data_IF_950385358404
#
_entry.id   IF_950385358404
#
_cell.length_a   1.000
_cell.length_b   1.000
_cell.length_c   1.000
_cell.angle_alpha   90.00
_cell.angle_beta   90.00
_cell.angle_gamma   90.00
#
_symmetry.space_group_name_H-M   'P 1'
#
loop_
_entity.id
_entity.type
_entity.pdbx_description
1 polymer ?
#
# COMPACT_ATOMS: atom_id res chain seq x y z
N UNK A 1 -68.14 -20.64 -3.23
CA UNK A 1 -67.39 -21.33 -3.99
C UNK A 1 -67.82 -20.83 -5.45
N UNK A 2 -66.80 -20.27 -6.17
CA UNK A 2 -65.26 -20.68 -6.32
C UNK A 2 -64.85 -19.37 -6.59
N UNK A 3 -63.44 -19.18 -5.77
CA UNK A 3 -62.24 -18.34 -5.63
C UNK A 3 -61.48 -18.82 -7.18
N UNK A 4 -61.34 -17.82 -7.96
CA UNK A 4 -60.41 -18.47 -9.39
C UNK A 4 -59.04 -17.41 -8.76
N UNK A 5 -57.71 -18.17 -9.02
CA UNK A 5 -56.42 -18.57 -8.38
C UNK A 5 -55.75 -17.16 -8.64
N UNK A 6 -55.12 -16.17 -8.22
CA UNK A 6 -53.97 -15.39 -8.46
C UNK A 6 -52.55 -16.18 -9.05
N UNK A 7 -52.17 -16.36 -10.18
CA UNK A 7 -51.23 -17.20 -10.43
C UNK A 7 -50.07 -16.06 -10.59
N UNK A 8 -49.54 -15.96 -9.88
CA UNK A 8 -48.32 -15.44 -9.19
C UNK A 8 -47.21 -16.09 -9.95
N UNK A 9 -46.70 -15.57 -11.33
CA UNK A 9 -45.44 -16.27 -11.58
C UNK A 9 -44.21 -15.52 -10.53
N UNK A 10 -43.58 -16.79 -10.19
CA UNK A 10 -42.35 -16.66 -9.53
C UNK A 10 -41.58 -16.93 -10.50
N UNK A 11 -41.29 -15.72 -11.37
CA UNK A 11 -39.54 -15.82 -11.74
C UNK A 11 -38.70 -15.82 -11.03
N UNK A 12 -38.08 -16.76 -10.93
CA UNK A 12 -37.39 -16.94 -10.52
C UNK A 12 -35.67 -16.02 -11.01
N UNK A 13 -34.48 -15.51 -10.27
CA UNK A 13 -33.50 -14.82 -11.17
C UNK A 13 -32.70 -15.40 -12.35
N UNK A 14 -33.42 -16.76 -12.41
CA UNK A 14 -32.47 -17.98 -13.68
C UNK A 14 -33.53 -17.44 -15.09
N UNK A 15 -33.85 -16.27 -15.33
CA UNK A 15 -34.66 -15.91 -17.00
C UNK A 15 -33.95 -16.16 -18.37
N UNK A 16 -34.75 -16.52 -19.49
CA UNK A 16 -33.34 -17.07 -20.80
C UNK A 16 -33.12 -15.69 -21.33
N UNK A 17 -33.69 -14.49 -20.52
CA UNK A 17 -32.53 -13.77 -21.28
C UNK A 17 -31.39 -13.11 -20.49
N UNK A 18 -30.89 -13.74 -19.69
CA UNK A 18 -29.81 -13.86 -18.78
C UNK A 18 -28.80 -14.35 -19.42
N UNK A 19 -29.09 -15.69 -20.06
CA UNK A 19 -27.73 -16.46 -21.00
C UNK A 19 -27.94 -15.69 -22.09
N UNK A 20 -29.37 -15.17 -22.78
CA UNK A 20 -29.05 -14.44 -24.45
C UNK A 20 -27.89 -13.02 -23.88
N UNK A 21 -28.44 -12.40 -23.24
CA UNK A 21 -27.39 -11.21 -22.79
C UNK A 21 -25.33 -11.97 -22.22
N UNK A 22 -25.63 -12.62 -21.63
CA UNK A 22 -24.27 -13.48 -21.48
C UNK A 22 -23.55 -13.71 -23.05
N UNK A 23 -24.35 -14.74 -23.40
CA UNK A 23 -24.30 -14.91 -25.48
C UNK A 23 -23.52 -13.61 -26.40
N UNK A 24 -24.68 -12.44 -25.95
CA UNK A 24 -24.01 -11.33 -26.70
C UNK A 24 -22.60 -10.25 -26.17
N UNK A 25 -23.07 -10.64 -25.07
CA UNK A 25 -21.39 -10.01 -24.30
C UNK A 25 -20.67 -10.79 -24.65
N UNK A 26 -20.39 -12.38 -24.67
CA UNK A 26 -19.35 -13.26 -24.88
C UNK A 26 -18.91 -12.87 -26.58
N UNK A 27 -20.37 -12.82 -27.49
CA UNK A 27 -20.12 -12.56 -29.01
C UNK A 27 -19.12 -11.36 -29.09
N UNK A 28 -19.94 -10.23 -28.10
CA UNK A 28 -18.91 -8.70 -28.55
C UNK A 28 -17.06 -8.86 -28.00
N UNK A 29 -17.05 -9.60 -26.86
CA UNK A 29 -15.90 -9.68 -26.55
C UNK A 29 -15.04 -10.55 -27.53
N UNK A 30 -15.59 -11.37 -28.21
CA UNK A 30 -14.92 -12.41 -29.68
C UNK A 30 -14.23 -11.52 -30.49
N UNK A 31 -15.59 -10.40 -31.04
CA UNK A 31 -15.12 -9.47 -32.19
C UNK A 31 -14.36 -8.64 -31.90
N UNK A 32 -14.46 -8.06 -30.54
CA UNK A 32 -13.19 -6.81 -29.87
C UNK A 32 -11.92 -7.48 -30.03
N UNK A 33 -11.57 -8.81 -29.64
CA UNK A 33 -10.84 -9.34 -29.48
C UNK A 33 -10.24 -9.54 -31.24
N UNK A 34 -10.85 -9.57 -32.41
CA UNK A 34 -10.28 -9.63 -33.25
C UNK A 34 -10.17 -8.51 -34.06
N UNK A 35 -10.81 -7.51 -33.85
CA UNK A 35 -10.84 -6.05 -34.11
C UNK A 35 -9.26 -5.71 -33.67
N UNK A 36 -9.45 -6.12 -32.05
CA UNK A 36 -7.23 -6.16 -31.86
C UNK A 36 -6.35 -6.31 -32.31
N UNK A 37 -6.64 -7.71 -32.66
CA UNK A 37 -5.85 -8.67 -33.55
C UNK A 37 -5.29 -8.06 -34.65
N UNK A 38 -6.35 -7.44 -35.48
CA UNK A 38 -6.51 -6.90 -37.18
C UNK A 38 -5.85 -5.42 -37.07
N UNK A 39 -5.59 -4.74 -35.39
CA UNK A 39 -5.44 -3.41 -35.76
C UNK A 39 -3.64 -3.55 -36.22
N UNK A 40 -3.49 -2.21 -36.63
CA UNK A 40 -2.09 -2.36 -36.95
C UNK A 40 -1.37 -1.50 -35.93
N UNK A 41 -0.01 -1.90 -35.96
CA UNK A 41 1.37 -1.31 -34.93
C UNK A 41 1.07 -0.30 -35.03
N UNK A 42 0.50 0.78 -35.96
CA UNK A 42 0.53 2.10 -36.00
C UNK A 42 -0.74 2.45 -35.21
N UNK A 43 -1.54 2.24 -34.91
CA UNK A 43 -2.54 2.62 -34.12
C UNK A 43 -2.27 1.56 -32.61
N UNK A 44 -1.24 2.12 -31.82
CA UNK A 44 -0.65 1.83 -30.81
C UNK A 44 -1.66 1.75 -29.56
N UNK A 45 -2.17 3.56 -29.58
CA UNK A 45 -2.91 4.43 -28.45
C UNK A 45 -4.16 3.45 -28.77
N UNK A 46 -4.85 3.75 -29.69
CA UNK A 46 -6.19 2.77 -29.59
C UNK A 46 -6.50 2.06 -29.67
N UNK A 47 -5.27 0.83 -29.86
CA UNK A 47 -4.97 -0.34 -29.45
C UNK A 47 -4.75 -1.36 -28.33
N UNK A 48 -4.35 0.03 -27.38
CA UNK A 48 -3.79 -0.41 -26.52
C UNK A 48 -5.35 0.09 -25.41
N UNK A 49 -6.39 1.13 -25.69
CA UNK A 49 -7.09 1.52 -25.04
C UNK A 49 -8.40 0.39 -25.43
N UNK A 50 -8.16 -0.33 -26.44
CA UNK A 50 -9.19 -1.60 -27.14
C UNK A 50 -8.58 -2.52 -25.91
N UNK A 51 -7.27 -3.17 -26.13
CA UNK A 51 -6.64 -3.93 -25.13
C UNK A 51 -7.32 -4.13 -23.31
N UNK A 52 -7.28 -2.41 -22.97
CA UNK A 52 -7.54 -2.45 -21.79
C UNK A 52 -9.11 -2.68 -21.68
N UNK A 53 -9.68 -2.07 -22.46
CA UNK A 53 -11.66 -2.18 -22.61
C UNK A 53 -11.88 -3.69 -23.16
N UNK A 54 -11.02 -4.56 -23.46
CA UNK A 54 -11.52 -5.47 -23.43
C UNK A 54 -11.19 -6.71 -22.47
N UNK A 55 -10.11 -6.57 -21.90
CA UNK A 55 -9.67 -7.04 -20.55
C UNK A 55 -10.63 -6.50 -19.66
N UNK A 56 -11.22 -5.22 -19.56
CA UNK A 56 -12.32 -4.71 -18.75
C UNK A 56 -13.93 -4.97 -18.86
N UNK A 57 -13.68 -5.68 -20.01
CA UNK A 57 -15.13 -6.08 -20.43
C UNK A 57 -15.23 -7.80 -20.24
N UNK A 58 -13.74 -8.47 -20.22
CA UNK A 58 -14.17 -9.66 -19.84
C UNK A 58 -13.62 -9.47 -18.51
N UNK A 59 -13.26 -8.95 -17.21
CA UNK A 59 -13.47 -8.79 -15.81
C UNK A 59 -14.83 -8.36 -15.30
N UNK A 60 -15.80 -7.67 -16.08
CA UNK A 60 -17.02 -7.40 -15.48
C UNK A 60 -18.04 -8.11 -16.15
N UNK A 61 -17.64 -9.25 -16.64
CA UNK A 61 -18.57 -10.36 -16.71
C UNK A 61 -18.84 -11.41 -15.95
N UNK A 62 -17.54 -11.78 -14.65
CA UNK A 62 -17.96 -12.49 -13.43
C UNK A 62 -18.88 -11.07 -12.71
N UNK A 63 -20.37 -11.97 -12.29
CA UNK A 63 -20.82 -11.86 -11.54
C UNK A 63 -20.92 -11.01 -10.60
N UNK A 64 -22.15 -9.55 -10.89
CA UNK A 64 -21.85 -8.30 -9.87
C UNK A 64 -22.36 -8.85 -8.45
N UNK A 65 -22.71 -10.50 -8.29
CA UNK A 65 -23.47 -10.43 -6.92
C UNK A 65 -22.45 -11.31 -6.27
N UNK A 66 -21.65 -10.64 -5.80
CA UNK A 66 -20.94 -10.73 -4.18
C UNK A 66 -19.99 -9.70 -4.07
N UNK A 67 -19.91 -8.30 -4.02
CA UNK A 67 -18.72 -7.63 -3.55
C UNK A 67 -19.53 -6.85 -2.37
N UNK A 68 -19.52 -6.78 -0.97
CA UNK A 68 -20.04 -6.08 0.14
C UNK A 68 -20.02 -4.25 -0.07
N UNK A 69 -20.93 -3.77 -0.39
CA UNK A 69 -20.60 -2.36 -0.70
C UNK A 69 -19.70 -1.45 0.06
N UNK A 70 -18.83 -1.25 0.54
CA UNK A 70 -18.04 -1.15 1.21
C UNK A 70 -16.43 -1.22 1.47
N UNK A 71 -15.84 -1.87 0.63
CA UNK A 71 -14.13 -1.91 0.59
C UNK A 71 -13.35 -1.00 1.54
N UNK A 72 -14.21 0.00 2.07
CA UNK A 72 -13.95 0.48 3.24
C UNK A 72 -13.76 0.19 4.30
N UNK A 73 -14.63 -1.38 4.87
CA UNK A 73 -14.52 -1.93 5.51
C UNK A 73 -13.80 -2.75 6.12
N UNK A 74 -13.28 -3.24 4.71
CA UNK A 74 -12.16 -4.38 4.96
C UNK A 74 -10.57 -3.78 5.26
N UNK A 75 -10.70 -2.40 4.38
CA UNK A 75 -9.79 -1.62 5.19
C UNK A 75 -9.40 -1.16 6.16
N UNK A 76 -10.56 -0.44 7.08
CA UNK A 76 -10.99 -0.39 8.38
C UNK A 76 -10.35 -1.85 9.37
N UNK A 77 -10.86 -2.70 9.32
CA UNK A 77 -10.74 -4.14 9.67
C UNK A 77 -9.29 -4.31 9.82
N UNK A 78 -8.32 -4.59 8.22
CA UNK A 78 -6.89 -4.29 8.35
C UNK A 78 -6.17 -3.06 9.03
N UNK A 79 -6.72 -2.21 9.34
CA UNK A 79 -6.37 -0.69 9.91
C UNK A 79 -6.37 -1.48 11.39
N UNK A 80 -7.65 -1.48 12.12
CA UNK A 80 -7.61 -1.91 13.37
C UNK A 80 -6.36 -3.22 13.86
N UNK A 81 -6.42 -4.51 13.04
CA UNK A 81 -5.62 -5.91 13.14
C UNK A 81 -4.45 -5.04 13.48
N UNK A 82 -3.65 -4.25 12.03
CA UNK A 82 -2.12 -3.72 11.95
C UNK A 82 -2.06 -2.75 13.10
N UNK A 83 -3.00 -2.18 13.87
CA UNK A 83 -3.07 -1.23 15.46
C UNK A 83 -2.45 -2.59 16.59
N UNK A 84 -4.04 -3.17 16.65
CA UNK A 84 -4.09 -3.86 17.51
C UNK A 84 -2.45 -5.07 17.44
N UNK A 85 -1.92 -5.45 16.77
CA UNK A 85 -0.56 -6.02 16.83
C UNK A 85 0.55 -5.00 16.96
N UNK A 86 0.50 -3.54 16.59
CA UNK A 86 1.73 -3.09 17.16
C UNK A 86 1.35 -2.75 18.56
N UNK A 87 0.10 -2.36 18.85
CA UNK A 87 -0.41 -2.15 20.75
C UNK A 87 -0.12 -3.35 21.39
N UNK A 88 -0.72 -4.13 21.18
CA UNK A 88 -0.35 -5.55 21.67
C UNK A 88 0.55 -6.52 21.17
N UNK A 89 0.94 -7.32 20.66
CA UNK A 89 1.91 -8.38 20.38
C UNK A 89 3.49 -7.74 19.64
N UNK A 90 3.73 -6.75 19.12
CA UNK A 90 4.97 -5.61 19.27
C UNK A 90 5.72 -5.30 20.77
N UNK A 91 4.56 -4.42 21.51
CA UNK A 91 4.83 -3.78 23.05
C UNK A 91 5.36 -5.53 23.68
N UNK A 92 4.43 -6.45 23.86
CA UNK A 92 4.57 -7.70 24.21
C UNK A 92 5.79 -8.31 24.29
N UNK A 93 6.61 -8.56 23.10
CA UNK A 93 7.80 -8.68 22.62
C UNK A 93 8.79 -8.11 23.37
N UNK A 94 8.61 -6.59 23.04
CA UNK A 94 9.57 -5.43 23.69
C UNK A 94 9.72 -5.88 24.78
N UNK A 95 8.29 -5.79 26.02
CA UNK A 95 8.55 -6.18 27.18
C UNK A 95 9.17 -7.64 27.46
N UNK A 96 8.57 -8.50 26.68
CA UNK A 96 9.47 -10.18 27.34
C UNK A 96 10.50 -9.69 27.16
N UNK A 97 11.17 -9.10 25.78
CA UNK A 97 12.76 -8.75 25.73
C UNK A 97 13.45 -8.16 26.69
N UNK A 98 13.33 -7.19 26.97
CA UNK A 98 13.54 -6.02 28.43
C UNK A 98 13.40 -6.97 29.14
N UNK A 99 12.70 -7.55 29.75
CA UNK A 99 12.45 -8.80 30.49
C UNK A 99 13.48 -9.92 31.02
N UNK A 100 13.28 -10.41 29.92
CA UNK A 100 14.75 -11.29 29.99
C UNK A 100 16.16 -10.87 29.82
N UNK A 101 16.32 -8.97 29.00
CA UNK A 101 17.68 -8.76 29.48
C UNK A 101 17.90 -8.24 31.22
N UNK A 102 16.97 -7.94 31.48
CA UNK A 102 17.18 -7.85 32.88
C UNK A 102 17.75 -8.92 33.97
N UNK A 103 16.87 -10.02 33.50
CA UNK A 103 16.87 -11.30 34.32
C UNK A 103 18.47 -11.95 33.93
N UNK A 104 19.02 -12.02 32.96
CA UNK A 104 20.01 -11.81 32.10
C UNK A 104 21.72 -11.42 33.02
N UNK A 105 21.21 -9.90 33.19
CA UNK A 105 21.96 -9.11 34.05
C UNK A 105 22.27 -9.76 35.39
N UNK A 106 21.03 -10.16 36.24
CA UNK A 106 20.78 -10.45 37.49
C UNK A 106 21.79 -12.07 37.63
N UNK A 107 21.64 -13.05 36.14
CA UNK A 107 22.53 -13.57 36.21
C UNK A 107 24.03 -13.88 36.24
N UNK A 108 24.67 -12.95 35.61
CA UNK A 108 25.81 -12.54 34.95
C UNK A 108 26.24 -12.16 36.69
N UNK A 109 25.78 -10.77 37.31
CA UNK A 109 25.60 -10.94 38.19
C UNK A 109 26.21 -11.54 39.35
N UNK A 110 25.29 -12.66 39.67
CA UNK A 110 25.48 -13.74 40.08
C UNK A 110 26.56 -14.44 40.34
N UNK A 111 27.18 -14.92 38.44
CA UNK A 111 27.91 -15.67 38.40
C UNK A 111 29.51 -14.94 38.64
N UNK A 112 29.69 -13.41 38.37
CA UNK A 112 30.60 -12.69 38.82
C UNK A 112 30.72 -12.97 40.33
N UNK A 113 29.75 -13.05 41.56
CA UNK A 113 29.44 -12.79 42.79
C UNK A 113 30.39 -14.54 43.42
N UNK A 114 30.05 -15.67 42.35
CA UNK A 114 30.43 -16.92 42.69
C UNK A 114 32.10 -17.21 41.98
N UNK A 115 32.41 -16.56 41.47
CA UNK A 115 33.84 -16.11 40.86
C UNK A 115 34.88 -15.54 42.06
N UNK A 116 34.30 -14.63 42.58
CA UNK A 116 34.82 -13.95 43.45
C UNK A 116 35.19 -14.59 44.93
N UNK A 117 34.12 -15.54 45.17
CA UNK A 117 34.22 -16.27 46.16
C UNK A 117 35.02 -17.76 46.23
N UNK A 118 35.15 -18.06 44.69
CA UNK A 118 36.20 -19.23 44.31
C UNK A 118 37.75 -19.09 45.03
N UNK A 119 38.01 -17.68 45.56
CA UNK A 119 39.61 -18.07 46.07
C UNK A 119 39.55 -17.69 47.44
N UNK A 120 38.19 -17.83 48.40
CA UNK A 120 38.20 -17.77 50.14
C UNK A 120 37.92 -19.50 50.34
N UNK A 121 38.47 -20.27 50.04
CA UNK A 121 38.23 -21.53 50.59
C UNK A 121 39.35 -21.55 51.69
N UNK A 122 38.26 -22.11 53.03
CA UNK A 122 38.39 -22.36 54.34
C UNK A 122 38.02 -21.43 55.29
N UNK A 123 36.92 -20.17 54.89
CA UNK A 123 36.57 -19.39 56.14
C UNK A 123 34.52 -20.04 56.10
N UNK A 124 34.63 -20.13 57.38
CA UNK A 124 32.86 -20.72 57.75
C UNK A 124 32.04 -20.06 57.08
N UNK A 125 31.25 -20.80 56.86
CA UNK A 125 30.20 -20.12 55.93
C UNK A 125 30.15 -19.71 54.91
N UNK A 126 31.27 -19.84 54.51
CA UNK A 126 31.74 -19.51 52.38
C UNK A 126 30.92 -20.72 51.91
N UNK A 127 30.89 -22.03 52.63
CA UNK A 127 30.40 -23.16 51.44
C UNK A 127 29.25 -23.20 51.39
N UNK A 128 28.54 -22.96 52.44
CA UNK A 128 26.99 -22.46 52.38
C UNK A 128 26.30 -21.74 51.68
N UNK A 129 27.24 -20.21 51.60
CA UNK A 129 26.93 -19.74 50.88
C UNK A 129 27.18 -19.83 49.34
N UNK A 130 28.30 -20.10 49.06
CA UNK A 130 28.23 -20.65 47.25
C UNK A 130 27.31 -22.03 47.02
N UNK A 131 27.10 -22.65 47.70
CA UNK A 131 25.73 -24.13 47.64
C UNK A 131 24.69 -23.28 47.20
N UNK A 132 24.11 -22.20 48.22
CA UNK A 132 23.04 -20.86 47.80
C UNK A 132 23.07 -20.90 46.56
N UNK A 133 23.99 -19.77 45.66
CA UNK A 133 24.31 -19.18 44.78
C UNK A 133 23.92 -20.36 44.05
N UNK A 134 24.77 -21.28 43.99
CA UNK A 134 25.12 -22.01 43.54
C UNK A 134 23.30 -22.75 42.30
N UNK A 135 22.80 -22.86 43.55
CA UNK A 135 21.38 -23.48 43.36
C UNK A 135 20.57 -22.47 42.83
N UNK A 136 20.71 -21.26 43.32
CA UNK A 136 19.62 -19.60 42.40
C UNK A 136 20.29 -19.91 41.15
N UNK A 137 21.61 -19.84 40.81
CA UNK A 137 22.30 -19.75 39.58
C UNK A 137 21.47 -20.70 38.46
N UNK A 138 21.63 -21.62 39.29
CA UNK A 138 21.06 -22.96 38.37
C UNK A 138 19.64 -22.78 38.12
N UNK A 139 18.70 -22.38 38.85
CA UNK A 139 17.55 -21.89 38.99
C UNK A 139 17.51 -20.83 38.00
N UNK A 140 18.45 -19.92 37.86
CA UNK A 140 18.05 -18.80 36.67
C UNK A 140 18.24 -19.14 35.87
N UNK A 141 19.47 -19.91 35.74
CA UNK A 141 19.83 -20.38 34.35
C UNK A 141 18.20 -21.36 33.70
N UNK A 142 17.73 -21.81 34.37
CA UNK A 142 16.88 -22.74 33.67
C UNK A 142 15.47 -22.31 33.17
N UNK A 143 15.31 -21.12 33.93
CA UNK A 143 14.34 -20.05 33.92
C UNK A 143 14.60 -19.05 32.31
N UNK A 144 16.09 -18.54 32.34
CA UNK A 144 16.29 -18.12 30.99
C UNK A 144 16.25 -18.86 29.72
N UNK A 145 16.21 -20.33 30.05
CA UNK A 145 16.49 -21.07 28.62
C UNK A 145 14.86 -20.97 28.59
N UNK A 146 14.16 -21.25 29.62
CA UNK A 146 12.38 -21.22 29.01
C UNK A 146 12.00 -20.08 28.51
N UNK A 147 12.49 -18.55 29.46
CA UNK A 147 12.61 -17.01 28.52
C UNK A 147 12.75 -17.19 27.04
N UNK A 148 13.92 -17.45 26.43
CA UNK A 148 14.24 -17.61 25.73
C UNK A 148 13.65 -18.54 24.09
N UNK A 149 13.60 -19.36 25.08
CA UNK A 149 12.71 -20.38 23.88
C UNK A 149 11.11 -19.76 23.74
N UNK A 150 10.26 -19.22 24.57
CA UNK A 150 9.35 -18.68 24.14
C UNK A 150 9.25 -16.76 24.05
N UNK A 151 10.50 -16.27 23.77
CA UNK A 151 10.89 -14.91 22.92
C UNK A 151 10.41 -15.87 21.80
N UNK A 152 11.69 -16.88 21.64
CA UNK A 152 11.41 -17.23 19.96
C UNK A 152 10.19 -18.07 19.08
N UNK A 153 9.47 -18.74 19.72
CA UNK A 153 8.23 -18.93 19.61
C UNK A 153 7.23 -17.37 19.57
N UNK A 154 7.52 -16.54 19.83
CA UNK A 154 6.53 -15.42 20.18
C UNK A 154 6.65 -14.39 18.54
N UNK A 155 8.09 -14.25 18.46
CA UNK A 155 8.64 -13.61 17.58
C UNK A 155 8.44 -14.68 16.01
N UNK A 156 8.18 -15.95 15.83
CA UNK A 156 8.11 -16.72 14.59
C UNK A 156 6.48 -16.24 15.02
N UNK A 157 5.73 -16.09 15.64
CA UNK A 157 4.60 -16.25 15.71
C UNK A 157 3.69 -14.78 15.14
N UNK A 158 4.26 -13.90 15.70
CA UNK A 158 4.57 -12.56 15.37
C UNK A 158 4.48 -11.80 13.76
N UNK A 159 5.45 -12.92 13.10
CA UNK A 159 6.37 -12.90 11.92
C UNK A 159 5.34 -14.00 11.11
N UNK A 160 4.67 -14.92 11.28
CA UNK A 160 3.75 -15.16 10.39
C UNK A 160 2.28 -14.25 10.34
N UNK A 161 2.04 -13.55 11.25
CA UNK A 161 0.85 -12.75 11.54
C UNK A 161 1.04 -11.81 10.46
N UNK A 162 2.32 -11.38 10.09
CA UNK A 162 3.09 -9.95 9.60
C UNK A 162 3.13 -10.60 7.97
N UNK A 163 3.37 -11.90 7.58
CA UNK A 163 3.21 -12.06 6.13
C UNK A 163 1.49 -12.35 5.77
N UNK A 164 0.79 -13.06 6.61
CA UNK A 164 -0.53 -13.16 6.56
C UNK A 164 -1.11 -11.64 5.95
N UNK A 165 -0.72 -10.55 6.88
CA UNK A 165 -1.46 -9.04 7.09
C UNK A 165 -0.94 -8.62 5.42
N UNK A 166 0.20 -9.03 5.09
CA UNK A 166 1.14 -8.29 3.70
C UNK A 166 0.18 -8.99 2.63
N UNK A 167 -0.31 -9.84 2.69
CA UNK A 167 -1.01 -10.92 1.65
C UNK A 167 -2.61 -10.35 1.49
N UNK A 168 -2.82 -9.90 2.64
CA UNK A 168 -4.53 -9.57 2.98
C UNK A 168 -4.18 -8.03 2.17
N UNK A 169 -2.59 -7.14 2.30
CA UNK A 169 -2.91 -5.86 2.22
C UNK A 169 -2.01 -5.57 0.30
N UNK A 170 -2.12 -6.61 0.19
CA UNK A 170 -1.62 -7.18 -1.65
C UNK A 170 -2.90 -7.64 -2.10
N UNK A 171 -4.13 -8.44 -1.80
CA UNK A 171 -5.07 -8.33 -1.84
C UNK A 171 -5.89 -7.03 -2.29
N UNK A 172 -6.50 -6.38 -1.31
CA UNK A 172 -6.83 -4.81 -0.58
C UNK A 172 -6.42 -4.25 -1.61
N UNK A 173 -5.21 -3.96 -1.85
CA UNK A 173 -4.79 -3.10 -3.29
C UNK A 173 -5.22 -3.29 -4.47
N UNK A 174 -5.32 -4.51 -5.05
CA UNK A 174 -5.72 -5.05 -6.27
C UNK A 174 -7.42 -4.84 -6.25
N UNK A 175 -7.74 -4.67 -5.28
CA UNK A 175 -9.43 -4.18 -5.41
C UNK A 175 -9.24 -3.06 -5.53
N UNK A 176 -8.48 -2.25 -4.64
CA UNK A 176 -8.64 -1.04 -4.69
C UNK A 176 -8.09 -0.48 -6.08
N UNK A 177 -7.36 -0.70 -6.62
CA UNK A 177 -6.77 -0.45 -8.36
C UNK A 177 -7.81 -0.61 -8.81
N UNK A 178 -8.34 -1.82 -8.86
CA UNK A 178 -9.55 -1.88 -9.69
C UNK A 178 -10.73 -1.30 -9.80
N UNK A 179 -11.17 -0.64 -9.07
CA UNK A 179 -11.81 -0.01 -8.82
C UNK A 179 -11.48 1.79 -9.39
N UNK A 180 -10.15 2.23 -9.49
CA UNK A 180 -9.62 3.21 -9.50
C UNK A 180 -9.82 2.86 -11.03
N UNK A 181 -9.49 1.75 -11.92
CA UNK A 181 -9.44 1.30 -13.22
C UNK A 181 -11.00 1.96 -13.75
N UNK A 182 -12.04 0.83 -13.49
CA UNK A 182 -13.50 1.34 -13.57
C UNK A 182 -13.82 2.92 -13.73
N UNK A 183 -13.46 3.53 -12.37
CA UNK A 183 -13.44 5.34 -12.57
C UNK A 183 -12.85 5.61 -13.86
N UNK A 184 -11.26 4.98 -14.29
CA UNK A 184 -10.70 5.75 -15.30
C UNK A 184 -12.04 5.01 -16.88
N UNK A 185 -11.59 3.96 -16.73
CA UNK A 185 -13.49 3.68 -17.77
C UNK A 185 -14.77 4.81 -17.95
N UNK A 186 -15.73 4.70 -16.74
CA UNK A 186 -16.49 6.01 -16.55
C UNK A 186 -15.81 7.59 -17.33
N UNK A 187 -14.72 8.06 -16.88
CA UNK A 187 -14.56 8.59 -17.56
C UNK A 187 -13.95 8.91 -18.67
N UNK A 188 -13.40 7.52 -19.52
CA UNK A 188 -13.42 7.90 -20.76
C UNK A 188 -14.46 8.02 -21.44
N UNK A 189 -15.68 6.53 -20.84
CA UNK A 189 -16.56 7.12 -21.51
C UNK A 189 -17.67 8.25 -21.73
N UNK A 190 -17.98 9.26 -20.46
CA UNK A 190 -17.48 10.68 -20.53
C UNK A 190 -17.01 11.42 -21.69
N UNK A 191 -16.08 11.33 -22.31
CA UNK A 191 -15.89 11.97 -23.02
C UNK A 191 -16.95 11.78 -24.31
N UNK A 192 -17.63 10.68 -24.42
CA UNK A 192 -18.35 10.45 -25.87
C UNK A 192 -20.16 10.62 -25.02
N UNK A 193 -20.41 11.73 -23.54
CA UNK A 193 -21.28 12.37 -23.03
C UNK A 193 -21.83 11.25 -22.00
N UNK A 194 -21.31 9.93 -21.48
CA UNK A 194 -21.79 8.95 -20.53
C UNK A 194 -21.57 9.71 -19.05
N UNK A 195 -22.32 9.86 -18.09
CA UNK A 195 -22.29 10.86 -16.87
C UNK A 195 -21.54 9.92 -16.00
N UNK A 196 -20.49 10.54 -15.58
CA UNK A 196 -19.61 9.92 -14.50
C UNK A 196 -20.54 9.32 -12.93
N UNK A 197 -20.23 8.12 -12.70
CA UNK A 197 -20.73 8.13 -11.70
C UNK A 197 -20.43 7.68 -10.06
N UNK A 198 -19.44 6.86 -10.69
CA UNK A 198 -18.05 6.85 -9.64
C UNK A 198 -17.11 8.41 -8.80
N UNK A 199 -17.51 8.36 -7.51
CA UNK A 199 -16.77 9.32 -6.94
C UNK A 199 -15.23 9.43 -6.48
N UNK A 200 -14.47 10.08 -7.32
CA UNK A 200 -13.21 9.72 -7.22
C UNK A 200 -12.50 10.28 -5.67
N UNK A 201 -13.43 11.54 -5.15
CA UNK A 201 -13.08 10.98 -3.82
C UNK A 201 -13.26 10.39 -2.37
N UNK A 202 -14.26 9.29 -3.13
CA UNK A 202 -14.43 7.82 -2.27
C UNK A 202 -13.35 7.05 -2.40
N UNK A 203 -12.77 6.46 -3.85
CA UNK A 203 -11.80 6.24 -4.19
C UNK A 203 -10.14 6.83 -3.72
N UNK A 204 -10.08 8.32 -3.38
CA UNK A 204 -8.74 8.54 -2.71
C UNK A 204 -9.46 8.54 -1.33
N UNK A 205 -10.53 8.12 -0.49
CA UNK A 205 -10.43 8.00 1.17
C UNK A 205 -9.50 6.39 0.69
N UNK A 206 -9.80 5.29 0.03
CA UNK A 206 -9.82 4.29 -0.41
C UNK A 206 -7.96 4.07 -0.32
N UNK A 207 -7.77 5.01 -0.89
CA UNK A 207 -5.69 5.35 -1.25
C UNK A 207 -4.79 5.66 0.05
N UNK A 208 -5.74 6.76 0.37
CA UNK A 208 -5.34 7.18 1.60
C UNK A 208 -5.00 6.24 2.96
N UNK A 209 -6.32 5.72 3.22
CA UNK A 209 -6.23 4.59 4.19
C UNK A 209 -5.41 3.53 4.10
N UNK A 210 -5.41 2.61 2.56
CA UNK A 210 -4.58 1.58 2.15
C UNK A 210 -2.75 1.82 2.82
N UNK A 211 -3.16 3.52 1.85
CA UNK A 211 -1.27 3.63 2.32
C UNK A 211 -1.13 3.70 3.30
N UNK A 212 -2.06 4.53 4.42
CA UNK A 212 -1.60 4.56 5.92
C UNK A 212 -1.35 3.24 6.76
N UNK A 213 -2.06 1.79 6.47
CA UNK A 213 -2.11 0.73 6.44
C UNK A 213 -0.65 0.15 6.20
N UNK A 214 -0.52 -0.20 5.24
CA UNK A 214 0.92 -0.34 4.51
C UNK A 214 1.92 0.30 4.48
N UNK A 215 1.79 1.79 5.45
CA UNK A 215 2.96 2.16 6.06
C UNK A 215 3.02 1.81 7.59
N UNK A 216 2.22 1.72 8.02
CA UNK A 216 2.07 1.49 9.14
C UNK A 216 2.65 -0.30 9.50
N UNK A 217 2.31 -1.15 8.70
CA UNK A 217 3.00 -2.38 8.38
C UNK A 217 4.53 -2.00 7.90
N UNK A 218 5.00 -1.57 7.20
CA UNK A 218 6.44 -1.11 7.03
C UNK A 218 7.10 -0.49 8.49
N UNK A 219 6.34 0.40 9.34
CA UNK A 219 7.10 0.65 10.54
C UNK A 219 6.89 -0.18 11.46
N UNK A 220 6.02 -1.28 11.56
CA UNK A 220 6.34 -2.03 12.57
C UNK A 220 7.38 -3.25 12.07
N UNK A 221 7.83 -3.71 10.58
CA UNK A 221 8.52 -4.18 9.99
C UNK A 221 9.98 -3.98 10.47
N UNK A 222 10.11 -2.33 9.99
CA UNK A 222 11.50 -1.71 10.97
C UNK A 222 11.44 -1.75 12.35
N UNK A 223 10.78 -1.55 13.34
CA UNK A 223 10.38 -2.03 14.69
C UNK A 223 10.96 -2.92 14.86
N UNK A 224 10.23 -4.34 14.50
CA UNK A 224 10.58 -5.63 14.50
C UNK A 224 12.48 -5.76 14.74
N UNK A 225 12.59 -5.61 13.22
CA UNK A 225 14.18 -5.41 12.81
C UNK A 225 15.26 -4.41 14.30
N UNK A 226 14.60 -3.80 14.06
CA UNK A 226 15.27 -3.04 15.40
C UNK A 226 15.44 -4.04 16.94
N UNK A 227 14.26 -4.76 16.85
CA UNK A 227 14.49 -5.34 18.19
C UNK A 227 15.21 -6.20 18.19
N UNK A 228 15.55 -7.13 16.80
CA UNK A 228 16.46 -8.17 16.60
C UNK A 228 17.76 -7.93 16.35
N UNK A 229 17.89 -7.12 16.32
CA UNK A 229 19.06 -5.75 16.30
C UNK A 229 19.76 -5.93 17.08
N UNK A 230 19.10 -5.17 18.14
CA UNK A 230 18.78 -4.30 19.12
C UNK A 230 19.40 -5.55 20.71
N UNK A 231 19.29 -7.27 20.21
CA UNK A 231 19.44 -8.64 20.88
C UNK A 231 20.99 -8.19 20.90
N UNK A 232 21.62 -8.56 22.20
CA UNK A 232 22.69 -8.91 22.56
C UNK A 232 22.75 -10.40 22.45
N UNK A 233 21.60 -11.36 21.60
CA UNK A 233 21.45 -13.00 21.67
C UNK A 233 20.84 -13.42 20.56
N UNK A 234 21.62 -13.72 20.01
CA UNK A 234 21.42 -13.90 18.79
C UNK A 234 20.13 -14.83 18.88
N UNK A 235 19.10 -14.92 18.27
CA UNK A 235 17.69 -15.78 18.01
C UNK A 235 18.22 -16.31 16.72
N UNK A 236 17.40 -18.19 16.78
CA UNK A 236 17.67 -18.89 15.92
C UNK A 236 16.63 -18.28 14.70
N UNK A 237 16.74 -17.39 13.87
CA UNK A 237 16.25 -16.83 13.00
C UNK A 237 15.94 -16.89 11.51
N UNK A 238 16.40 -17.91 11.36
CA UNK A 238 16.87 -18.61 9.74
C UNK A 238 15.37 -18.44 8.83
N UNK A 239 14.44 -18.27 9.34
CA UNK A 239 13.15 -18.71 9.06
C UNK A 239 12.69 -17.24 8.14
N UNK A 240 13.22 -16.12 9.59
CA UNK A 240 12.54 -15.05 9.13
C UNK A 240 12.95 -13.75 8.33
N UNK A 241 12.67 -13.85 7.22
CA UNK A 241 13.45 -13.03 6.37
C UNK A 241 12.94 -11.62 6.27
N UNK A 242 13.49 -10.89 7.24
CA UNK A 242 13.11 -9.42 7.46
C UNK A 242 12.92 -8.07 6.20
N UNK A 243 14.47 -8.35 5.66
CA UNK A 243 14.55 -7.97 4.51
C UNK A 243 13.69 -8.09 3.37
N UNK A 244 13.69 -8.82 2.72
CA UNK A 244 12.62 -9.63 1.72
C UNK A 244 11.62 -8.79 2.02
N UNK A 245 10.95 -8.79 3.47
CA UNK A 245 9.29 -8.35 2.98
C UNK A 245 9.12 -7.34 3.12
N UNK A 246 10.73 -6.22 4.10
CA UNK A 246 10.19 -5.04 3.87
C UNK A 246 10.74 -4.09 2.45
N UNK A 247 11.27 -4.80 1.66
CA UNK A 247 11.15 -4.85 0.71
C UNK A 247 10.03 -4.77 -0.28
N UNK A 248 9.56 -5.74 -0.43
CA UNK A 248 8.57 -6.13 -0.63
C UNK A 248 6.83 -5.03 -0.77
N UNK A 249 6.99 -4.77 0.52
CA UNK A 249 6.07 -3.78 1.18
C UNK A 249 6.54 -2.24 0.76
N UNK A 250 7.78 -2.00 0.45
CA UNK A 250 8.15 -0.91 -0.09
C UNK A 250 7.72 -0.92 -1.42
N UNK A 251 7.50 -2.18 -2.28
CA UNK A 251 7.41 -2.33 -3.47
C UNK A 251 6.27 -1.44 -3.65
N UNK A 252 5.48 -2.32 -2.88
CA UNK A 252 3.93 -2.10 -2.42
C UNK A 252 3.88 -1.22 -2.57
N UNK A 253 4.27 -0.16 -1.57
CA UNK A 253 3.60 1.48 -1.16
C UNK A 253 4.23 2.17 -2.90
N UNK A 254 5.33 1.68 -3.44
CA UNK A 254 6.14 2.51 -4.97
C UNK A 254 4.87 2.35 -5.87
N UNK A 255 4.37 0.68 -6.03
CA UNK A 255 3.19 0.69 -6.98
C UNK A 255 1.99 1.53 -6.78
N UNK A 256 1.54 1.38 -5.65
CA UNK A 256 0.14 2.35 -4.89
C UNK A 256 0.68 4.37 -5.04
N UNK A 257 1.71 4.26 -5.12
CA UNK A 257 2.36 5.81 -4.96
C UNK A 257 1.87 6.46 -6.59
N UNK A 258 2.70 5.42 -6.99
CA UNK A 258 2.57 5.72 -8.64
C UNK A 258 1.13 5.73 -9.74
N UNK A 259 0.80 4.83 -9.05
CA UNK A 259 -0.70 4.43 -9.50
C UNK A 259 -2.10 5.74 -9.00
N UNK A 260 -1.53 6.50 -7.78
CA UNK A 260 -2.33 7.07 -7.20
C UNK A 260 -1.91 8.20 -8.05
N UNK A 261 -1.56 8.92 -9.08
CA UNK A 261 -1.23 9.79 -9.87
C UNK A 261 -1.99 9.97 -10.92
N UNK A 262 -3.59 10.41 -11.04
CA UNK A 262 -4.46 10.48 -11.76
C UNK A 262 -4.79 11.71 -12.69
N UNK A 263 -5.26 11.72 -13.64
CA UNK A 263 -6.20 12.80 -14.60
C UNK A 263 -7.59 13.10 -13.99
N UNK A 264 -7.64 14.13 -13.23
CA UNK A 264 -9.23 14.36 -12.74
C UNK A 264 -9.77 14.74 -13.54
N UNK A 265 -9.63 16.22 -14.54
CA UNK A 265 -10.13 16.52 -15.57
C UNK A 265 -9.15 16.28 -16.97
N UNK A 266 -9.40 15.27 -18.25
CA UNK A 266 -9.25 15.51 -18.80
C UNK A 266 -8.94 16.83 -20.26
N UNK A 267 -7.87 17.03 -20.15
CA UNK A 267 -7.98 17.64 -21.94
C UNK A 267 -9.03 16.93 -22.98
N UNK A 268 -9.83 18.66 -23.13
CA UNK A 268 -10.32 18.18 -24.54
C UNK A 268 -9.69 17.56 -25.66
N UNK A 269 -10.13 16.24 -26.07
CA UNK A 269 -10.08 15.22 -27.32
C UNK A 269 -10.06 15.68 -28.39
N UNK A 270 -10.11 16.91 -28.89
CA UNK A 270 -10.25 17.80 -30.09
C UNK A 270 -9.79 19.30 -29.80
N UNK A 271 -8.73 19.58 -29.92
CA UNK A 271 -7.64 20.60 -29.49
C UNK A 271 -7.40 21.54 -30.84
N UNK A 272 -7.91 22.63 -30.69
CA UNK A 272 -7.33 23.33 -32.11
C UNK A 272 -6.37 23.91 -31.68
N UNK A 273 -5.39 24.46 -32.83
CA UNK A 273 -4.05 24.90 -32.29
C UNK A 273 -4.01 26.52 -31.92
N UNK A 274 -3.85 26.91 -31.20
CA UNK A 274 -3.26 28.17 -30.43
C UNK A 274 -4.77 28.42 -29.97
N UNK A 275 -5.49 27.25 -29.71
CA UNK A 275 -6.79 27.50 -28.68
C UNK A 275 -5.97 27.46 -27.06
N UNK A 276 -7.05 27.71 -26.15
CA UNK A 276 -6.66 27.55 -24.27
C UNK A 276 -7.41 26.07 -24.05
N UNK A 277 -6.59 25.59 -23.69
CA UNK A 277 -7.63 23.82 -23.20
C UNK A 277 -7.14 24.01 -21.17
N UNK A 278 -7.98 23.45 -20.27
CA UNK A 278 -8.28 23.13 -18.82
C UNK A 278 -7.68 21.23 -18.77
N UNK A 279 -6.46 21.21 -18.44
CA UNK A 279 -6.77 20.30 -17.43
C UNK A 279 -6.39 20.02 -16.04
N UNK A 280 -6.74 19.06 -15.28
CA UNK A 280 -6.17 18.85 -13.86
C UNK A 280 -5.71 17.31 -13.84
N UNK A 281 -4.60 17.78 -12.79
CA UNK A 281 -3.59 16.22 -12.32
C UNK A 281 -4.03 16.05 -10.54
N UNK A 282 -4.10 14.91 -10.21
CA UNK A 282 -4.93 14.94 -8.74
C UNK A 282 -3.79 13.57 -8.00
N UNK A 283 -3.45 13.94 -6.99
CA UNK A 283 -2.05 12.77 -6.05
C UNK A 283 -3.71 12.73 -5.35
N UNK A 284 -3.74 11.06 -5.35
CA UNK A 284 -4.65 10.71 -4.15
C UNK A 284 -4.57 9.99 -2.96
N UNK A 285 -3.07 10.08 -3.24
CA UNK A 285 -2.46 9.45 -1.18
C UNK A 285 -1.83 11.05 -0.76
N UNK A 286 -2.02 12.41 -1.67
CA UNK A 286 -1.45 13.35 -1.52
C UNK A 286 -1.79 14.05 0.08
N UNK A 287 -3.03 13.93 0.46
CA UNK A 287 -3.29 14.42 2.13
C UNK A 287 -2.53 13.91 3.05
N UNK A 288 -1.92 12.35 2.81
CA UNK A 288 -1.39 11.99 3.71
C UNK A 288 0.14 11.79 3.98
N UNK A 289 0.56 11.82 2.72
CA UNK A 289 2.05 12.18 2.17
C UNK A 289 2.14 13.74 2.99
N UNK A 290 3.12 13.41 4.12
CA UNK A 290 3.87 14.61 4.02
C UNK A 290 4.15 16.07 3.60
N UNK A 291 4.14 15.58 2.32
CA UNK A 291 4.65 16.51 0.89
C UNK A 291 3.94 17.99 1.19
N UNK A 292 2.90 18.22 1.58
CA UNK A 292 2.55 19.23 2.02
C UNK A 292 2.44 19.73 2.84
N UNK A 293 3.45 19.40 3.94
CA UNK A 293 4.37 19.86 5.46
C UNK A 293 5.85 20.62 5.04
N UNK A 294 6.28 20.30 3.36
CA UNK A 294 6.99 21.29 3.17
C UNK A 294 6.85 22.42 2.46
N UNK A 295 5.79 23.11 2.64
CA UNK A 295 5.60 24.63 2.58
C UNK A 295 5.39 25.18 3.51
N UNK A 296 6.15 27.02 3.88
CA UNK A 296 6.86 27.46 4.69
C UNK A 296 6.21 27.92 5.68
N UNK A 297 6.84 27.26 6.50
CA UNK A 297 6.34 28.04 8.12
C UNK A 297 7.08 29.86 8.05
N UNK A 298 6.17 30.23 8.12
CA UNK A 298 5.82 32.15 7.90
C UNK A 298 7.38 32.24 8.43
N UNK A 299 8.00 33.52 7.71
CA UNK A 299 8.86 34.67 8.30
C UNK A 299 8.95 34.55 9.56
N UNK A 300 9.74 33.92 10.49
CA UNK A 300 10.58 34.59 11.37
C UNK A 300 11.43 35.63 10.99
N UNK A 301 11.34 37.03 10.98
CA UNK A 301 12.60 38.11 11.09
C UNK A 301 13.92 37.42 12.06
N UNK A 302 15.18 37.50 11.31
CA UNK A 302 15.91 36.61 12.36
C UNK A 302 16.33 35.53 13.10
N UNK A 303 16.66 34.83 11.64
CA UNK A 303 18.09 33.85 11.51
C UNK A 303 18.29 33.15 10.05
N UNK A 304 19.77 34.02 10.41
CA UNK A 304 20.39 33.17 9.07
C UNK A 304 20.19 31.46 9.13
N UNK A 305 19.18 30.89 8.77
CA UNK A 305 19.10 29.28 8.24
C UNK A 305 19.34 28.78 6.79
N UNK A 306 20.47 27.96 6.78
CA UNK A 306 20.93 27.55 5.16
C UNK A 306 19.34 27.27 4.63
N UNK A 307 18.95 27.67 3.17
CA UNK A 307 17.70 27.37 2.84
C UNK A 307 18.01 26.02 1.93
N UNK A 308 17.07 24.92 2.70
CA UNK A 308 16.75 23.56 3.05
C UNK A 308 15.68 23.61 1.59
N UNK A 309 15.82 23.01 0.23
CA UNK A 309 15.61 23.04 -0.53
C UNK A 309 14.07 22.40 -0.57
N UNK A 310 13.05 23.32 -0.56
CA UNK A 310 11.43 23.52 -1.11
C UNK A 310 11.02 22.11 -1.46
N UNK A 311 10.50 21.33 -1.35
CA UNK A 311 10.38 19.75 -2.11
C UNK A 311 8.99 20.05 -3.08
N UNK A 312 8.49 21.09 -3.65
CA UNK A 312 7.51 21.34 -4.38
C UNK A 312 7.71 20.50 -6.03
N UNK A 313 6.69 19.21 -5.89
CA UNK A 313 6.38 18.62 -6.82
C UNK A 313 5.61 19.34 -7.86
N UNK A 314 6.45 19.58 -9.09
CA UNK A 314 6.50 20.45 -10.34
C UNK A 314 6.01 19.23 -11.30
N UNK A 315 5.04 19.54 -11.85
CA UNK A 315 4.34 18.30 -13.00
C UNK A 315 4.47 19.25 -14.43
N UNK A 316 4.97 18.25 -15.37
CA UNK A 316 5.08 18.99 -16.68
C UNK A 316 3.70 18.47 -17.28
N UNK A 317 3.23 19.39 -18.32
CA UNK A 317 2.42 18.24 -19.65
C UNK A 317 3.15 18.69 -20.83
N UNK A 318 3.40 17.73 -21.28
CA UNK A 318 4.23 17.45 -22.80
C UNK A 318 3.05 16.74 -23.81
N UNK A 319 2.86 17.18 -24.95
CA UNK A 319 2.32 16.85 -25.99
C UNK A 319 2.88 15.85 -26.74
N UNK A 320 3.02 14.23 -26.81
CA UNK A 320 3.95 13.79 -27.47
C UNK A 320 2.98 12.66 -28.74
N UNK A 321 3.49 11.87 -29.65
CA UNK A 321 2.86 11.46 -30.42
C UNK A 321 2.58 10.09 -30.23
N UNK A 322 2.00 8.86 -30.99
CA UNK A 322 1.73 8.03 -30.72
C UNK A 322 2.87 6.56 -30.92
N UNK A 323 3.87 6.83 -32.03
CA UNK A 323 5.14 6.46 -31.67
C UNK A 323 6.23 6.78 -31.11
N UNK A 324 6.02 8.16 -29.66
CA UNK A 324 6.81 8.15 -29.09
C UNK A 324 5.88 7.49 -27.77
N UNK A 325 4.72 7.93 -27.58
CA UNK A 325 3.87 7.19 -26.66
C UNK A 325 4.33 5.60 -26.17
N UNK A 326 4.33 4.96 -27.53
CA UNK A 326 4.81 3.46 -27.23
C UNK A 326 6.46 3.22 -27.14
N UNK A 327 7.63 4.45 -27.33
CA UNK A 327 8.60 4.09 -26.90
C UNK A 327 8.45 4.70 -25.39
N UNK A 328 7.65 4.88 -25.06
CA UNK A 328 7.49 5.32 -23.28
C UNK A 328 6.85 4.43 -22.66
N UNK A 329 6.31 4.09 -23.29
CA UNK A 329 5.43 2.51 -22.44
C UNK A 329 6.30 1.69 -22.53
N UNK A 330 6.97 0.99 -23.79
CA UNK A 330 8.23 -0.28 -23.36
C UNK A 330 9.47 0.04 -22.62
N UNK A 331 10.05 1.65 -22.29
CA UNK A 331 11.04 2.15 -21.45
C UNK A 331 10.74 2.02 -20.17
N UNK A 332 11.32 1.66 -19.43
CA UNK A 332 12.07 2.17 -17.92
C UNK A 332 12.28 3.11 -17.66
N UNK A 333 11.21 3.38 -16.36
CA UNK A 333 11.48 4.87 -16.04
C UNK A 333 12.95 5.94 -15.88
N UNK A 334 13.78 5.01 -16.63
CA UNK A 334 15.27 5.29 -16.17
C UNK A 334 16.01 6.42 -17.38
N UNK A 335 15.38 6.96 -18.73
CA UNK A 335 15.78 7.54 -19.40
C UNK A 335 14.81 8.59 -20.43
N UNK A 336 13.62 9.26 -19.45
CA UNK A 336 12.73 10.33 -20.19
C UNK A 336 13.08 11.34 -20.05
N UNK A 337 14.19 11.71 -20.01
CA UNK A 337 14.93 12.95 -20.26
C UNK A 337 15.35 13.16 -21.70
N UNK A 338 15.27 12.85 -22.83
CA UNK A 338 15.67 12.82 -23.89
C UNK A 338 13.90 12.68 -24.90
N UNK A 339 13.15 13.13 -24.66
CA UNK A 339 11.87 13.22 -25.41
C UNK A 339 11.16 14.20 -26.09
N UNK A 340 11.52 14.30 -27.31
CA UNK A 340 11.40 15.70 -27.80
C UNK A 340 10.09 15.46 -28.31
N UNK A 341 9.47 16.67 -27.55
CA UNK A 341 7.82 17.00 -27.98
C UNK A 341 7.70 16.76 -29.28
N UNK A 342 6.22 16.46 -29.61
CA UNK A 342 5.57 16.93 -31.11
C UNK A 342 4.92 18.41 -31.12
N UNK A 343 4.41 18.86 -29.97
CA UNK A 343 4.55 19.98 -29.92
C UNK A 343 4.39 20.96 -28.58
N UNK A 344 4.43 22.63 -29.04
CA UNK A 344 4.65 23.55 -27.90
C UNK A 344 3.69 23.82 -26.88
N UNK A 345 3.23 23.49 -25.48
CA UNK A 345 2.58 23.54 -24.71
C UNK A 345 3.17 25.00 -24.19
N UNK A 346 2.36 26.16 -23.89
CA UNK A 346 2.72 27.44 -23.42
C UNK A 346 1.93 27.42 -21.80
N UNK A 347 3.06 27.68 -20.95
CA UNK A 347 2.59 27.80 -19.43
C UNK A 347 2.65 25.94 -19.13
N UNK A 348 3.33 25.06 -19.98
CA UNK A 348 2.90 23.74 -19.68
C UNK A 348 3.84 23.08 -17.88
N UNK A 349 4.09 23.99 -17.32
CA UNK A 349 4.67 23.49 -15.83
C UNK A 349 3.86 23.93 -14.66
N UNK A 350 3.46 22.99 -14.33
CA UNK A 350 2.09 23.24 -12.94
C UNK A 350 2.64 22.69 -11.19
N UNK A 351 2.55 23.43 -10.71
CA UNK A 351 2.71 23.16 -8.96
C UNK A 351 1.43 22.30 -8.84
N UNK A 352 2.25 21.14 -7.78
CA UNK A 352 1.02 20.61 -6.74
C UNK A 352 0.54 21.60 -5.79
N UNK A 353 -1.14 21.81 -5.66
CA UNK A 353 -1.28 22.38 -4.87
C UNK A 353 -1.90 21.87 -3.66
N UNK A 354 -1.87 21.89 -2.52
CA UNK A 354 -2.80 21.35 -1.64
C UNK A 354 -4.21 22.01 -1.12
N UNK A 355 -5.19 21.48 -0.90
CA UNK A 355 -6.47 22.69 -0.96
C UNK A 355 -7.01 22.08 0.46
N UNK A 356 -6.84 23.06 1.24
CA UNK A 356 -7.25 22.47 3.02
C UNK A 356 -8.91 22.21 2.82
N UNK A 357 -9.87 22.72 2.15
CA UNK A 357 -11.24 22.48 2.14
C UNK A 357 -11.59 20.89 2.03
N UNK A 358 -11.03 20.32 0.26
CA UNK A 358 -11.17 18.79 0.59
C UNK A 358 -9.97 18.07 0.61
N UNK A 359 -9.11 18.69 0.95
CA UNK A 359 -8.37 17.50 1.48
C UNK A 359 -7.52 17.19 -0.02
N UNK A 360 -7.47 17.94 -0.93
CA UNK A 360 -6.70 17.23 -2.34
C UNK A 360 -5.39 17.52 -2.56
N UNK A 361 -4.49 17.25 -3.23
CA UNK A 361 -3.40 17.88 -4.18
C UNK A 361 -3.47 17.40 -5.54
N UNK A 362 -3.62 19.03 -5.92
CA UNK A 362 -4.13 18.88 -7.26
C UNK A 362 -2.56 20.17 -8.20
N UNK A 363 -2.63 19.62 -9.68
CA UNK A 363 -2.22 20.85 -10.30
C UNK A 363 -3.22 21.03 -11.40
N UNK A 364 -3.16 22.24 -11.79
CA UNK A 364 -4.17 22.62 -12.31
C UNK A 364 -3.43 23.34 -14.07
N UNK A 365 -3.43 23.31 -15.04
CA UNK A 365 -3.44 23.36 -16.09
C UNK A 365 -4.58 24.59 -16.77
N UNK A 366 -4.49 25.77 -17.51
CA UNK A 366 -5.33 26.45 -17.69
C UNK A 366 -4.96 27.80 -18.63
#
# INVERSE_FOLDING_TARGET
MPTLPSRRSEVGPDGPGQEMASALVSALIRELQRVHAAMDSAHFVARNNLAEAINDFSNGATDPGFWDPDHMTDILEMQNNLRQMKEVDLRHLEEEQENFHIQYNKYENINRALNSLQGREGQQGVEAKVLLLQNQNAEMQQNLKMKFAAIEETRKAYWQKQLTNFQRLQALQEVVESELVMYKREQQLAGNGTPITRSLDKIQSWFERLFESIWEMRQQITTFQRLRESSKFQFNDQVIQVDSLASEVTKLLSTLITKAFVIENQPPQVVKTCTKFAASVRLLVGGKLNIHMISPQVNHPNHYTSSFPFLQIQVTASIVSEAQARQLYQRDNSQTSRIHTCGEILNNKGTIEYHPSSRQLIASFR
#
